data_IF_313849956902
#
_entry.id   IF_313849956902
#
_cell.length_a   1.000
_cell.length_b   1.000
_cell.length_c   1.000
_cell.angle_alpha   90.00
_cell.angle_beta   90.00
_cell.angle_gamma   90.00
#
_symmetry.space_group_name_H-M   'P 1'
#
loop_
_entity.id
_entity.type
_entity.pdbx_description
1 polymer ?
#
# COMPACT_ATOMS: atom_id res chain seq x y z
N UNK A 1 -2.14 -11.46 -3.00
CA UNK A 1 -1.67 -10.37 -1.96
C UNK A 1 -2.42 -10.72 -0.57
N UNK A 2 -2.26 -11.98 0.29
CA UNK A 2 -3.27 -11.45 1.36
C UNK A 2 -2.18 -10.31 2.41
N UNK A 3 -2.50 -9.37 2.96
CA UNK A 3 -2.00 -9.04 3.68
C UNK A 3 -2.92 -9.74 4.67
N UNK A 4 -1.49 -9.79 5.91
CA UNK A 4 -1.52 -10.40 7.05
C UNK A 4 -3.01 -9.31 7.78
N UNK A 5 -3.60 -10.11 9.00
CA UNK A 5 -4.76 -9.42 9.41
C UNK A 5 -3.85 -8.78 10.37
N UNK A 6 -2.72 -8.79 11.08
CA UNK A 6 -2.12 -8.18 12.43
C UNK A 6 -1.34 -6.94 11.38
N UNK A 7 -1.22 -6.88 9.84
CA UNK A 7 -0.56 -5.63 9.24
C UNK A 7 -1.74 -4.85 9.01
N UNK A 8 -2.70 -5.45 8.47
CA UNK A 8 -3.51 -4.36 8.13
C UNK A 8 -4.44 -3.87 9.32
N UNK A 9 -4.45 -4.36 10.90
CA UNK A 9 -4.61 -3.69 11.97
C UNK A 9 -4.01 -2.71 11.80
N UNK A 10 -2.58 -2.75 12.41
CA UNK A 10 -1.65 -1.84 12.16
C UNK A 10 -1.96 -0.80 11.63
N UNK A 11 -2.00 -0.97 10.18
CA UNK A 11 -2.46 -0.08 9.03
C UNK A 11 -3.53 1.23 9.45
N UNK A 12 -4.79 0.34 9.64
CA UNK A 12 -5.73 0.81 9.98
C UNK A 12 -5.56 1.62 11.16
N UNK A 13 -5.16 1.56 12.23
CA UNK A 13 -4.58 2.24 13.24
C UNK A 13 -3.46 3.57 12.86
N UNK A 14 -2.64 2.84 12.53
CA UNK A 14 -1.98 4.61 11.65
C UNK A 14 -2.39 5.44 11.10
N UNK A 15 -3.65 5.04 10.48
CA UNK A 15 -4.76 6.34 8.96
C UNK A 15 -5.47 6.57 10.47
N UNK A 16 -5.89 5.95 11.45
CA UNK A 16 -6.87 6.77 12.96
C UNK A 16 -5.87 7.53 13.23
N UNK A 17 -5.02 7.24 13.82
CA UNK A 17 -3.55 8.22 14.63
C UNK A 17 -3.20 9.34 13.31
N UNK A 18 -3.00 9.43 12.38
CA UNK A 18 -3.05 10.38 11.47
C UNK A 18 -4.27 11.47 11.09
N UNK A 19 -5.24 10.87 11.20
CA UNK A 19 -6.53 11.55 11.33
C UNK A 19 -7.05 12.25 12.28
N UNK A 20 -6.77 12.14 13.58
CA UNK A 20 -6.50 12.30 15.15
C UNK A 20 -5.44 13.17 15.31
N UNK A 21 -4.32 13.39 14.54
CA UNK A 21 -3.12 14.14 14.73
C UNK A 21 -3.73 15.91 13.56
N UNK A 22 -4.19 15.49 12.35
CA UNK A 22 -4.56 16.47 11.95
C UNK A 22 -6.11 17.16 12.66
N UNK A 23 -6.87 16.84 12.88
CA UNK A 23 -7.71 17.32 13.97
C UNK A 23 -7.07 18.10 14.93
N UNK A 24 -5.84 17.36 16.02
CA UNK A 24 -5.52 18.35 16.73
C UNK A 24 -5.06 19.71 16.16
N UNK A 25 -3.78 19.29 15.45
CA UNK A 25 -3.49 20.90 15.06
C UNK A 25 -4.49 22.15 14.53
N UNK A 26 -6.12 21.64 14.43
CA UNK A 26 -6.71 22.77 13.56
C UNK A 26 -7.17 23.23 14.99
N UNK A 27 -7.43 21.56 15.91
CA UNK A 27 -8.37 22.35 18.01
C UNK A 27 -7.25 22.98 18.39
N UNK A 28 -6.20 24.39 18.73
CA UNK A 28 -5.58 24.81 19.03
C UNK A 28 -6.11 25.00 20.75
N UNK A 29 -5.62 23.78 21.57
CA UNK A 29 -6.00 24.26 22.98
C UNK A 29 -4.22 23.80 23.87
N UNK A 30 -3.96 24.24 24.62
CA UNK A 30 -2.75 23.75 25.70
C UNK A 30 -2.25 22.43 25.34
N UNK A 31 -3.27 21.02 25.86
CA UNK A 31 -3.89 20.05 25.88
C UNK A 31 -3.20 19.26 24.69
N UNK A 32 -3.93 19.78 23.57
CA UNK A 32 -3.78 19.28 22.29
C UNK A 32 -2.34 19.81 21.56
N UNK A 33 -2.33 21.10 21.75
CA UNK A 33 -0.88 21.30 20.91
C UNK A 33 0.48 20.34 21.46
N UNK A 34 0.09 20.01 22.75
CA UNK A 34 1.49 18.99 23.29
C UNK A 34 1.07 18.02 22.74
N UNK A 35 -0.12 17.06 22.97
CA UNK A 35 -0.67 16.00 22.25
C UNK A 35 -0.19 16.38 20.61
N UNK A 36 -0.12 17.05 20.01
CA UNK A 36 -0.06 17.02 18.44
C UNK A 36 1.54 17.05 18.65
N UNK A 37 2.34 17.46 19.42
CA UNK A 37 3.76 17.59 19.16
C UNK A 37 4.51 16.23 19.39
N UNK A 38 3.70 15.38 20.69
CA UNK A 38 4.26 14.07 21.13
C UNK A 38 4.12 13.09 19.57
N UNK A 39 2.60 13.26 19.04
CA UNK A 39 2.15 12.71 17.66
C UNK A 39 3.00 12.79 16.59
N UNK A 40 3.67 13.94 16.50
CA UNK A 40 4.15 14.40 15.37
C UNK A 40 6.00 14.03 15.34
N UNK A 41 6.23 13.81 16.15
CA UNK A 41 7.61 13.01 16.54
C UNK A 41 7.52 11.41 16.11
N UNK A 42 6.25 11.09 16.86
CA UNK A 42 6.48 9.77 16.76
C UNK A 42 5.77 8.34 15.23
N UNK A 43 4.90 9.68 14.66
CA UNK A 43 4.48 8.96 13.47
C UNK A 43 5.36 9.12 12.57
N UNK A 44 6.48 9.61 12.31
CA UNK A 44 8.09 9.67 11.25
C UNK A 44 8.25 7.90 12.23
N UNK A 45 8.45 8.15 13.29
CA UNK A 45 9.56 7.02 13.81
C UNK A 45 8.56 5.37 13.21
N UNK A 46 7.03 5.78 13.58
CA UNK A 46 6.17 4.39 13.68
C UNK A 46 5.92 4.23 11.78
N UNK A 47 6.23 4.87 10.91
CA UNK A 47 6.24 5.11 9.53
C UNK A 47 7.45 4.25 8.92
N UNK A 48 8.62 4.60 9.44
CA UNK A 48 10.00 3.96 9.38
C UNK A 48 9.91 2.95 9.70
N UNK A 49 9.77 2.32 11.00
CA UNK A 49 9.19 1.06 11.50
C UNK A 49 7.90 0.22 10.38
N UNK A 50 7.37 0.79 10.62
CA UNK A 50 6.10 -0.12 8.94
C UNK A 50 7.16 -0.23 8.10
N UNK A 51 7.50 0.82 7.04
CA UNK A 51 8.27 0.47 6.30
C UNK A 51 9.51 -0.63 5.97
N UNK A 52 10.62 -0.34 7.52
CA UNK A 52 11.08 -1.60 7.37
C UNK A 52 10.21 -3.22 7.89
N UNK A 53 8.98 -2.74 8.22
CA UNK A 53 8.47 -4.64 8.39
C UNK A 53 8.31 -4.99 7.11
N UNK A 54 7.16 -4.33 6.50
CA UNK A 54 6.98 -4.55 5.14
C UNK A 54 8.28 -5.08 4.27
N UNK A 55 9.30 -4.27 4.44
CA UNK A 55 10.81 -4.73 3.37
C UNK A 55 11.39 -5.94 4.07
N UNK A 56 10.99 -6.24 5.45
CA UNK A 56 11.82 -7.69 6.31
C UNK A 56 11.02 -8.72 6.41
N UNK A 57 9.72 -8.15 5.99
CA UNK A 57 8.74 -9.77 6.44
C UNK A 57 8.96 -10.86 5.15
N UNK A 58 9.45 -11.57 5.53
CA UNK A 58 9.68 -12.33 4.28
C UNK A 58 8.70 -13.24 3.34
N UNK A 59 7.26 -12.65 3.36
CA UNK A 59 6.30 -12.80 2.54
C UNK A 59 6.92 -12.34 0.76
N UNK A 60 7.88 -11.08 1.20
CA UNK A 60 8.68 -10.81 0.11
C UNK A 60 9.82 -11.78 -0.98
N UNK A 61 10.11 -12.74 -0.12
CA UNK A 61 10.80 -13.95 -0.24
C UNK A 61 9.66 -14.96 -1.23
N UNK A 62 8.70 -14.66 -1.14
CA UNK A 62 7.62 -15.81 -1.78
C UNK A 62 7.37 -15.42 -2.87
N UNK A 63 8.18 -16.02 -3.95
CA UNK A 63 7.55 -16.22 -5.06
C UNK A 63 7.50 -15.66 -6.44
N UNK A 64 7.24 -14.30 -6.02
CA UNK A 64 7.29 -13.54 -7.86
C UNK A 64 7.94 -11.95 -7.36
N UNK A 65 9.00 -12.04 -8.08
CA UNK A 65 9.82 -10.93 -8.41
C UNK A 65 9.45 -9.75 -9.22
N UNK A 66 10.11 -8.28 -8.66
CA UNK A 66 9.23 -7.17 -9.47
C UNK A 66 9.37 -7.51 -10.82
N UNK A 67 10.16 -7.58 -11.17
CA UNK A 67 10.00 -7.79 -12.59
C UNK A 67 9.17 -9.16 -13.21
N UNK A 68 8.65 -10.20 -12.57
CA UNK A 68 7.54 -10.86 -13.13
C UNK A 68 6.51 -10.02 -12.97
N UNK A 69 5.84 -9.72 -12.00
CA UNK A 69 5.10 -8.75 -12.12
C UNK A 69 4.73 -7.52 -12.78
N UNK A 70 6.30 -6.88 -13.70
CA UNK A 70 6.30 -5.82 -14.60
C UNK A 70 5.93 -6.58 -16.10
N UNK A 71 6.20 -7.57 -16.27
CA UNK A 71 6.02 -8.44 -17.35
C UNK A 71 4.98 -9.36 -17.65
N UNK A 72 4.63 -9.52 -16.61
CA UNK A 72 2.97 -10.32 -16.90
C UNK A 72 1.72 -9.66 -17.75
N UNK A 73 2.12 -8.27 -17.37
CA UNK A 73 1.03 -7.40 -18.41
C UNK A 73 1.12 -7.24 -19.22
N UNK A 74 2.13 -7.69 -20.03
CA UNK A 74 2.45 -7.97 -21.62
C UNK A 74 1.96 -8.87 -22.25
N UNK A 75 2.07 -9.83 -21.58
CA UNK A 75 1.68 -11.34 -22.08
C UNK A 75 0.18 -11.36 -22.32
N UNK A 76 -0.39 -11.06 -21.79
CA UNK A 76 -2.07 -11.38 -21.69
C UNK A 76 -2.37 -10.05 -23.41
N UNK A 77 -1.93 -8.76 -23.40
CA UNK A 77 -2.04 -8.10 -24.48
C UNK A 77 -2.12 -8.60 -25.62
N UNK A 78 -1.05 -9.28 -25.84
CA UNK A 78 -0.65 -10.27 -27.34
C UNK A 78 -1.73 -11.06 -27.47
N UNK A 79 -2.11 -11.92 -26.70
CA UNK A 79 -2.99 -12.93 -26.89
C UNK A 79 -4.87 -12.38 -27.49
N UNK A 80 -4.94 -11.51 -26.98
CA UNK A 80 -6.01 -10.74 -27.94
C UNK A 80 -6.22 -10.23 -28.77
N UNK A 81 -4.85 -10.05 -29.26
CA UNK A 81 -4.15 -9.51 -31.09
C UNK A 81 -4.51 -10.26 -32.06
N UNK A 82 -4.27 -11.70 -31.88
CA UNK A 82 -4.34 -12.51 -32.51
C UNK A 82 -6.00 -13.82 -32.77
N UNK A 83 -6.61 -13.08 -32.00
CA UNK A 83 -8.05 -14.17 -32.11
C UNK A 83 -9.12 -12.78 -32.85
N UNK A 84 -9.07 -11.79 -33.44
CA UNK A 84 -9.90 -10.99 -34.50
C UNK A 84 -9.55 -10.55 -35.82
N UNK A 85 -8.81 -11.96 -36.27
CA UNK A 85 -8.95 -11.79 -37.96
C UNK A 85 -8.67 -13.24 -38.21
N UNK A 86 -9.95 -14.30 -38.08
CA UNK A 86 -10.02 -15.11 -39.44
C UNK A 86 -11.82 -15.13 -38.78
N UNK A 87 -12.40 -14.40 -39.99
CA UNK A 87 -13.45 -14.89 -40.20
C UNK A 87 -13.86 -14.09 -41.58
N UNK A 88 -13.68 -15.02 -43.00
CA UNK A 88 -13.45 -13.86 -44.34
C UNK A 88 -15.02 -14.56 -44.78
N UNK A 89 -16.12 -13.77 -45.00
CA UNK A 89 -17.49 -14.28 -45.18
C UNK A 89 -17.40 -14.16 -46.78
N UNK A 90 -16.89 -15.59 -47.54
CA UNK A 90 -17.11 -16.03 -49.10
C UNK A 90 -17.32 -17.12 -48.79
N UNK A 91 -18.66 -17.43 -50.04
CA UNK A 91 -19.50 -18.78 -50.58
C UNK A 91 -20.62 -19.66 -50.20
#
# INVERSE_FOLDING_TARGET
MKISKRNTQRIILGSITVALYMVLIIHTSETSDRAALFLGLSLPIFVVYMAYKILKDPVAESEYTFEERFYEDGSERLNVSNTTNVENPKL
#
